data_IF_647155814300
#
_entry.id   IF_647155814300
#
_cell.length_a   1.000
_cell.length_b   1.000
_cell.length_c   1.000
_cell.angle_alpha   90.00
_cell.angle_beta   90.00
_cell.angle_gamma   90.00
#
_symmetry.space_group_name_H-M   'P 1'
#
loop_
_entity.id
_entity.type
_entity.pdbx_description
1 polymer ?
#
# COMPACT_ATOMS: atom_id res chain seq x y z
N UNK A 1 58.36 -40.84 3.06
CA UNK A 1 57.44 -40.46 2.32
C UNK A 1 56.06 -39.57 2.57
N UNK A 2 55.76 -38.36 2.39
CA UNK A 2 54.75 -37.41 2.25
C UNK A 2 53.64 -37.54 3.45
N UNK A 3 54.04 -36.18 4.43
CA UNK A 3 53.52 -35.05 3.67
C UNK A 3 51.63 -34.88 4.55
N UNK A 4 51.57 -33.64 5.48
CA UNK A 4 51.17 -32.45 5.44
C UNK A 4 49.95 -32.62 5.84
N UNK A 5 49.19 -32.23 6.59
CA UNK A 5 47.96 -31.61 6.72
C UNK A 5 46.95 -31.00 8.01
N UNK A 6 47.52 -29.74 8.64
CA UNK A 6 47.24 -28.95 9.25
C UNK A 6 45.70 -28.25 8.63
N UNK A 7 44.53 -28.91 9.08
CA UNK A 7 43.40 -27.84 8.68
C UNK A 7 43.21 -26.56 9.09
N UNK A 8 43.13 -25.93 8.82
CA UNK A 8 43.21 -23.95 8.99
C UNK A 8 41.18 -24.13 8.91
N UNK A 9 40.31 -24.11 10.26
CA UNK A 9 39.32 -23.58 10.10
C UNK A 9 39.36 -22.18 9.96
N UNK A 10 38.47 -21.34 8.29
CA UNK A 10 38.47 -20.15 7.99
C UNK A 10 37.19 -20.03 8.34
N UNK A 11 37.00 -19.13 9.35
CA UNK A 11 36.13 -18.72 9.76
C UNK A 11 34.95 -17.43 9.02
N UNK A 12 34.30 -17.78 7.78
CA UNK A 12 33.82 -16.64 7.07
C UNK A 12 32.97 -15.96 7.74
N UNK A 13 33.85 -14.62 8.12
CA UNK A 13 32.75 -14.00 8.75
C UNK A 13 31.53 -13.24 7.84
N UNK A 14 30.42 -13.82 7.83
CA UNK A 14 28.67 -13.43 6.96
C UNK A 14 28.64 -11.78 7.83
N UNK A 15 29.34 -10.73 7.46
CA UNK A 15 28.91 -9.29 7.53
C UNK A 15 27.48 -9.58 6.63
N UNK A 16 26.80 -9.49 7.28
CA UNK A 16 25.47 -8.84 7.19
C UNK A 16 24.90 -7.39 7.20
N UNK A 17 25.04 -7.36 5.81
CA UNK A 17 24.97 -5.42 5.43
C UNK A 17 23.05 -5.50 6.21
N UNK A 18 23.42 -4.89 7.26
CA UNK A 18 22.24 -4.18 7.17
C UNK A 18 21.82 -3.34 6.28
N UNK A 19 20.50 -3.68 5.30
CA UNK A 19 20.20 -2.36 4.55
C UNK A 19 19.17 -1.94 5.20
N UNK A 20 19.65 -0.56 5.88
CA UNK A 20 18.81 0.43 6.33
C UNK A 20 17.38 0.44 5.16
N UNK A 21 16.30 0.09 5.72
CA UNK A 21 14.77 0.30 5.05
C UNK A 21 14.43 1.87 5.24
N UNK A 22 15.57 2.48 4.24
CA UNK A 22 14.85 4.37 4.46
C UNK A 22 13.59 3.65 3.71
N UNK A 23 12.81 3.48 4.56
CA UNK A 23 10.97 3.22 4.15
C UNK A 23 10.87 4.35 2.85
N UNK A 24 10.28 3.71 1.62
CA UNK A 24 9.70 4.72 0.75
C UNK A 24 8.58 5.65 1.40
N UNK A 25 8.52 6.75 1.24
CA UNK A 25 7.86 7.91 1.68
C UNK A 25 7.61 8.29 0.51
N UNK A 26 5.76 8.87 0.63
CA UNK A 26 5.32 9.47 -0.38
C UNK A 26 4.37 11.19 0.16
N UNK A 27 4.48 12.23 -0.12
CA UNK A 27 3.77 13.46 -0.32
C UNK A 27 2.54 12.68 -0.14
N UNK A 28 1.37 12.80 0.60
CA UNK A 28 0.10 12.29 0.98
C UNK A 28 -0.86 13.24 0.65
N UNK A 29 -1.70 13.84 -0.49
CA UNK A 29 -2.96 14.72 -0.45
C UNK A 29 -3.51 15.56 0.54
N UNK A 30 -3.95 16.66 0.53
CA UNK A 30 -4.43 17.38 1.21
C UNK A 30 -5.95 17.21 1.43
N UNK A 31 -6.70 16.40 3.09
CA UNK A 31 -8.21 15.71 2.67
C UNK A 31 -8.65 16.73 3.37
N UNK A 32 -8.06 17.61 4.05
CA UNK A 32 -8.71 18.22 5.22
C UNK A 32 -9.83 19.64 4.84
N UNK A 33 -9.97 19.52 3.53
CA UNK A 33 -11.21 20.10 2.63
C UNK A 33 -12.50 19.46 2.17
N UNK A 34 -12.21 18.06 2.48
CA UNK A 34 -13.31 17.48 2.48
C UNK A 34 -13.97 17.32 3.42
N UNK A 35 -15.35 17.33 3.64
CA UNK A 35 -16.77 17.30 4.04
C UNK A 35 -16.85 15.34 5.10
N UNK A 36 -17.29 15.38 5.59
CA UNK A 36 -17.19 14.05 6.03
C UNK A 36 -17.63 13.17 5.31
N UNK A 37 -19.13 13.10 4.06
CA UNK A 37 -19.56 12.31 3.37
C UNK A 37 -18.78 11.91 2.20
N UNK A 38 -17.62 13.62 1.72
CA UNK A 38 -17.39 12.64 0.70
C UNK A 38 -15.77 12.58 0.91
N UNK A 39 -15.13 12.37 2.40
CA UNK A 39 -14.16 11.53 3.25
C UNK A 39 -14.59 10.66 3.14
N UNK A 40 -15.85 9.51 3.53
CA UNK A 40 -16.14 8.29 3.43
C UNK A 40 -16.11 7.85 2.17
N UNK A 41 -16.51 8.98 1.45
CA UNK A 41 -16.97 7.70 0.12
C UNK A 41 -15.42 7.99 -0.20
N UNK A 42 -14.31 8.67 -0.17
CA UNK A 42 -13.06 8.60 -0.95
C UNK A 42 -12.18 7.19 -0.39
N UNK A 43 -12.49 7.45 1.45
CA UNK A 43 -11.72 5.81 1.80
C UNK A 43 -12.31 4.71 1.54
N UNK A 44 -13.48 4.69 1.05
CA UNK A 44 -14.22 3.23 0.48
C UNK A 44 -13.72 2.93 -0.69
N UNK A 45 -13.70 4.02 -1.72
CA UNK A 45 -13.09 3.47 -3.02
C UNK A 45 -11.44 3.45 -2.86
N UNK A 46 -10.68 4.15 -1.62
CA UNK A 46 -9.27 3.69 -1.83
C UNK A 46 -9.39 2.20 -1.11
N UNK A 47 -10.21 1.50 -0.57
CA UNK A 47 -9.42 0.46 0.21
C UNK A 47 -10.43 -0.66 -0.92
N UNK A 48 -11.24 -0.44 -1.64
CA UNK A 48 -11.78 -1.37 -2.78
C UNK A 48 -10.60 -1.25 -3.60
N UNK A 49 -10.19 -0.39 -4.47
CA UNK A 49 -8.78 -0.09 -4.88
C UNK A 49 -7.69 -0.95 -4.77
N UNK A 50 -7.64 -0.46 -3.34
CA UNK A 50 -6.48 -1.08 -2.87
C UNK A 50 -6.19 -2.19 -2.63
N UNK A 51 -7.55 -2.97 -2.35
CA UNK A 51 -7.64 -4.87 -2.37
C UNK A 51 -7.56 -5.27 -3.65
N UNK A 52 -8.17 -4.77 -4.82
CA UNK A 52 -8.26 -5.13 -5.84
C UNK A 52 -6.86 -5.27 -7.15
N UNK A 53 -6.15 -3.81 -6.40
CA UNK A 53 -5.01 -3.76 -7.11
C UNK A 53 -3.83 -4.84 -6.49
N UNK A 54 -3.92 -5.27 -5.27
CA UNK A 54 -3.36 -6.14 -4.61
C UNK A 54 -3.51 -7.61 -4.50
N UNK A 55 -4.58 -7.75 -4.85
CA UNK A 55 -4.97 -9.47 -5.28
C UNK A 55 -5.52 -9.97 -7.09
N UNK A 56 -5.56 -8.59 -7.62
CA UNK A 56 -5.90 -9.17 -9.16
C UNK A 56 -5.12 -8.91 -9.77
N UNK A 57 -4.17 -9.98 -10.88
CA UNK A 57 -3.60 -9.83 -11.58
C UNK A 57 -3.67 -9.00 -13.10
N UNK A 58 -2.96 -8.01 -13.87
CA UNK A 58 -3.11 -7.36 -14.90
C UNK A 58 -3.18 -5.91 -14.45
N UNK A 59 -3.56 -5.48 -12.79
CA UNK A 59 -4.14 -4.01 -11.89
C UNK A 59 -3.17 -3.89 -11.20
N UNK A 60 -1.88 -4.38 -11.20
CA UNK A 60 -0.45 -4.03 -9.87
C UNK A 60 -0.55 -2.65 -10.30
N UNK A 61 -0.28 -2.12 -9.59
CA UNK A 61 0.61 -0.51 -9.31
C UNK A 61 1.66 -0.43 -8.52
N UNK A 62 2.53 0.09 -8.52
CA UNK A 62 3.94 0.70 -7.96
C UNK A 62 3.68 0.68 -6.38
N UNK A 63 4.76 0.36 -5.40
CA UNK A 63 4.68 0.63 -4.57
C UNK A 63 4.66 2.30 -3.89
N UNK A 64 5.20 3.21 -5.19
CA UNK A 64 4.68 4.65 -4.55
C UNK A 64 3.22 4.87 -4.38
N UNK A 65 2.73 4.25 -5.93
CA UNK A 65 1.21 4.42 -5.92
C UNK A 65 0.45 3.43 -4.82
N UNK A 66 0.65 2.53 -3.93
CA UNK A 66 0.47 2.15 -3.46
C UNK A 66 0.17 2.77 -2.21
N UNK A 67 1.38 3.51 -1.98
CA UNK A 67 1.99 4.32 -0.24
C UNK A 67 0.81 5.42 -0.28
N UNK A 68 0.79 6.20 -1.83
CA UNK A 68 -0.30 7.38 -1.94
C UNK A 68 -1.66 6.64 -1.70
N UNK A 69 -1.82 5.42 -2.09
CA UNK A 69 -3.46 4.99 -1.48
C UNK A 69 -3.67 4.79 -0.22
N UNK A 70 -2.83 3.93 0.59
CA UNK A 70 -2.65 3.16 1.62
C UNK A 70 -2.54 4.74 2.92
N UNK A 71 -1.52 5.33 2.54
CA UNK A 71 -1.45 6.85 3.71
C UNK A 71 -2.80 7.83 3.37
N UNK A 72 -3.24 7.88 2.03
CA UNK A 72 -4.24 8.94 2.29
C UNK A 72 -5.65 8.27 2.60
N UNK A 73 -5.69 6.88 2.70
CA UNK A 73 -6.82 6.63 3.86
C UNK A 73 -6.85 6.44 4.87
N UNK A 74 -5.29 6.35 5.51
CA UNK A 74 -5.15 6.35 7.08
C UNK A 74 -5.28 7.77 7.35
N UNK A 75 -4.75 8.56 6.69
CA UNK A 75 -5.42 10.52 6.78
C UNK A 75 -6.85 10.61 6.82
N UNK A 76 -7.68 9.97 5.94
CA UNK A 76 -8.79 9.49 6.11
C UNK A 76 -9.92 9.79 7.35
N UNK A 77 -9.40 8.19 7.37
CA UNK A 77 -9.60 7.58 8.75
C UNK A 77 -9.63 8.47 10.21
N UNK A 78 -8.15 9.09 10.35
CA UNK A 78 -7.63 9.99 11.11
C UNK A 78 -8.80 11.20 11.28
N UNK A 79 -9.21 11.49 10.02
CA UNK A 79 -10.08 12.97 9.91
C UNK A 79 -11.49 12.55 10.26
N UNK A 80 -11.97 11.23 10.30
CA UNK A 80 -12.94 10.78 10.91
C UNK A 80 -12.99 10.70 12.15
N UNK A 81 -12.37 10.21 12.86
CA UNK A 81 -12.07 9.77 13.80
C UNK A 81 -12.25 8.49 14.21
N UNK A 82 -11.95 7.49 13.25
CA UNK A 82 -12.06 5.86 12.59
C UNK A 82 -11.10 5.31 13.76
N UNK A 83 -11.15 4.73 14.83
CA UNK A 83 -9.91 3.95 15.18
C UNK A 83 -9.49 2.31 13.79
N UNK A 84 -8.28 2.10 14.32
CA UNK A 84 -8.12 0.56 13.22
C UNK A 84 -8.78 -0.28 13.21
N UNK A 85 -9.30 -0.84 14.38
CA UNK A 85 -10.53 -1.78 13.94
C UNK A 85 -11.98 -1.80 13.53
N UNK A 86 -12.16 -0.66 13.90
CA UNK A 86 -13.36 0.25 13.05
C UNK A 86 -13.03 0.55 11.46
N UNK A 87 -12.03 0.77 11.31
CA UNK A 87 -11.36 0.83 9.83
C UNK A 87 -11.35 -0.17 8.98
N UNK A 88 -10.98 -1.11 9.40
CA UNK A 88 -10.44 -2.28 9.33
C UNK A 88 -11.72 -3.17 8.86
N UNK A 89 -12.82 -2.78 9.73
CA UNK A 89 -14.02 -3.89 9.59
C UNK A 89 -15.17 -2.70 8.97
N UNK A 90 -15.24 -1.89 8.45
CA UNK A 90 -15.96 -0.71 8.19
C UNK A 90 -15.62 -0.75 6.37
N UNK A 91 -14.46 -0.64 6.24
CA UNK A 91 -13.70 -0.25 4.54
C UNK A 91 -13.06 -1.43 4.12
N UNK A 92 -12.22 -2.15 4.76
CA UNK A 92 -11.54 -3.43 4.23
C UNK A 92 -12.02 -4.17 4.38
N UNK A 93 -13.74 -4.80 5.44
CA UNK A 93 -14.19 -5.70 5.49
C UNK A 93 -14.81 -6.15 3.68
N UNK A 94 -15.65 -5.03 3.86
CA UNK A 94 -16.52 -5.19 2.79
C UNK A 94 -15.21 -4.87 1.38
N UNK A 95 -14.20 -4.19 1.22
CA UNK A 95 -13.44 -4.70 0.40
C UNK A 95 -12.81 -5.56 -0.04
N UNK A 96 -12.69 -6.54 0.87
CA UNK A 96 -12.07 -7.62 0.97
C UNK A 96 -13.28 -9.12 0.31
N UNK A 97 -14.91 -8.90 0.58
CA UNK A 97 -15.42 -9.43 0.45
C UNK A 97 -15.60 -9.49 -1.22
N UNK A 98 -15.57 -8.27 -2.11
CA UNK A 98 -15.29 -7.56 -3.41
C UNK A 98 -14.66 -9.15 -4.49
N UNK A 99 -13.67 -9.54 -4.05
CA UNK A 99 -12.99 -11.06 -4.55
C UNK A 99 -13.90 -11.71 -4.34
N UNK A 100 -14.66 -12.13 -3.96
CA UNK A 100 -16.10 -13.39 -4.05
C UNK A 100 -16.62 -13.36 -5.26
N UNK A 101 -16.61 -12.21 -6.13
CA UNK A 101 -17.00 -11.40 -7.06
C UNK A 101 -16.36 -11.70 -8.50
N UNK A 102 -16.26 -12.53 -9.15
CA UNK A 102 -15.33 -12.80 -9.98
C UNK A 102 -15.30 -11.74 -10.96
N UNK A 103 -16.11 -11.13 -11.36
CA UNK A 103 -16.07 -9.57 -12.43
C UNK A 103 -15.64 -8.37 -11.34
N UNK A 104 -15.32 -8.75 -10.37
CA UNK A 104 -14.98 -7.55 -9.62
C UNK A 104 -13.67 -6.63 -10.02
N UNK A 105 -12.16 -7.77 -10.44
CA UNK A 105 -10.80 -7.46 -11.06
C UNK A 105 -11.64 -6.10 -11.71
N UNK A 106 -12.27 -6.95 -13.14
CA UNK A 106 -12.07 -6.05 -14.27
C UNK A 106 -13.02 -5.17 -14.04
N UNK A 107 -14.29 -4.74 -13.19
CA UNK A 107 -14.80 -3.62 -13.49
C UNK A 107 -14.57 -2.40 -12.21
N UNK A 108 -12.98 -2.86 -11.05
CA UNK A 108 -12.81 -1.85 -10.31
C UNK A 108 -11.26 -1.66 -10.70
N UNK A 109 -10.49 -2.91 -11.30
CA UNK A 109 -8.96 -2.68 -11.27
C UNK A 109 -8.55 -1.09 -12.30
N UNK A 110 -9.40 -0.86 -13.54
CA UNK A 110 -9.45 0.32 -14.05
C UNK A 110 -9.23 1.24 -13.85
N UNK A 111 -9.96 1.66 -12.38
CA UNK A 111 -10.56 2.84 -11.36
C UNK A 111 -9.26 3.35 -10.65
N UNK A 112 -7.97 2.35 -11.36
CA UNK A 112 -6.94 2.67 -10.02
C UNK A 112 -6.39 3.91 -10.35
N UNK A 113 -5.62 3.57 -12.03
CA UNK A 113 -4.94 4.97 -12.75
C UNK A 113 -6.05 6.48 -12.26
N UNK A 114 -7.14 6.80 -12.54
CA UNK A 114 -8.03 7.39 -12.42
C UNK A 114 -8.13 8.30 -10.90
N UNK A 115 -7.74 7.35 -10.35
CA UNK A 115 -7.72 7.37 -8.82
C UNK A 115 -6.73 7.91 -8.18
N UNK A 116 -5.65 7.59 -8.87
CA UNK A 116 -3.95 7.54 -7.84
C UNK A 116 -4.23 9.26 -8.90
N UNK A 117 -4.13 9.48 -10.19
CA UNK A 117 -4.44 11.00 -10.88
C UNK A 117 -4.77 12.38 -9.92
N UNK A 118 -6.41 11.81 -9.41
CA UNK A 118 -6.66 12.41 -8.61
C UNK A 118 -6.21 12.58 -7.34
N UNK A 119 -5.61 11.84 -6.31
CA UNK A 119 -4.63 12.05 -5.27
C UNK A 119 -3.62 12.98 -5.77
N UNK A 120 -2.76 12.64 -6.39
CA UNK A 120 -2.19 13.52 -6.96
C UNK A 120 -2.21 14.93 -7.38
N UNK A 121 -3.60 14.64 -8.28
CA UNK A 121 -4.08 16.60 -8.58
C UNK A 121 -4.32 17.03 -6.85
N UNK A 122 -5.05 16.54 -5.88
CA UNK A 122 -5.10 16.70 -4.81
C UNK A 122 -3.86 17.11 -3.78
N UNK A 123 -2.28 17.49 -4.16
CA UNK A 123 -1.34 17.53 -3.95
C UNK A 123 -0.47 16.07 -3.14
N UNK A 124 -0.80 14.99 -3.80
CA UNK A 124 -0.22 13.75 -3.50
C UNK A 124 1.17 13.65 -4.72
N UNK A 125 1.98 12.54 -4.31
CA UNK A 125 2.95 12.53 -4.85
C UNK A 125 3.16 10.43 -4.91
N UNK A 126 3.50 9.76 -5.65
CA UNK A 126 3.78 8.74 -6.16
C UNK A 126 5.23 8.41 -6.19
N UNK A 127 6.18 9.62 -5.76
CA UNK A 127 7.55 9.78 -5.46
C UNK A 127 7.83 10.45 -4.29
N UNK A 128 9.02 10.78 -3.68
CA UNK A 128 9.72 11.05 -2.57
C UNK A 128 9.65 12.81 -3.38
#
# INVERSE_FOLDING_TARGET
MRARGIAVLAAAGFSAAVASAQGLTVPLPDVSGLDHAAAEALIEELAAVNVITSNCPGYTISDGEWMLITGTGDKLAAQLGIDPATYDQRFYGPAFSLLDDPSACDRIGPRARPLIDRLVAMGGSTTR
#
